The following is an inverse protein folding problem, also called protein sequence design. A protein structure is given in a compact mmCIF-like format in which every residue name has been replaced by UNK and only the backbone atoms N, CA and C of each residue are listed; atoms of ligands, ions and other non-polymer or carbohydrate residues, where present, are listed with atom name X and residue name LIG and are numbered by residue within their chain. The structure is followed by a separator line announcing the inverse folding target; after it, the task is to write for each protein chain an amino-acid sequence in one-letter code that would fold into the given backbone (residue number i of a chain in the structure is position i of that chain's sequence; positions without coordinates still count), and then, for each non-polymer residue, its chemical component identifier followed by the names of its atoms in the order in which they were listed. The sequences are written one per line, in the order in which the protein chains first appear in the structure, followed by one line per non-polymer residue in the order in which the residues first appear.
data_IF_661546840535
#
_entry.id   IF_661546840535
#
_cell.length_a   1.000
_cell.length_b   1.000
_cell.length_c   1.000
_cell.angle_alpha   90.00
_cell.angle_beta   90.00
_cell.angle_gamma   90.00
#
_symmetry.space_group_name_H-M   'P 1'
#
loop_
_entity.id
_entity.type
_entity.pdbx_description
1 polymer ?
#
# COMPACT_ATOMS: atom_id res chain seq x y z
N UNK A 1 -13.29 -34.56 -23.58
CA UNK A 1 -14.00 -33.65 -23.35
C UNK A 1 -13.45 -32.59 -22.66
N UNK A 2 -12.83 -33.01 -21.63
CA UNK A 2 -12.20 -31.61 -20.97
C UNK A 2 -11.11 -30.68 -21.82
N UNK A 3 -10.09 -30.93 -22.75
CA UNK A 3 -9.21 -30.03 -23.42
C UNK A 3 -10.28 -29.00 -24.15
N UNK A 4 -11.43 -29.23 -24.37
CA UNK A 4 -12.52 -28.31 -25.14
C UNK A 4 -12.89 -27.12 -24.15
N UNK A 5 -13.38 -27.38 -23.04
CA UNK A 5 -14.07 -26.23 -22.07
C UNK A 5 -12.89 -25.53 -21.56
N UNK A 6 -11.35 -25.82 -21.69
CA UNK A 6 -10.56 -25.14 -21.15
C UNK A 6 -10.36 -23.52 -22.81
N UNK A 7 -10.25 -24.03 -23.56
CA UNK A 7 -9.96 -22.97 -24.57
C UNK A 7 -11.41 -21.83 -24.73
N UNK A 8 -12.10 -22.42 -24.37
CA UNK A 8 -13.45 -21.37 -24.47
C UNK A 8 -13.77 -20.66 -23.24
N UNK A 9 -13.14 -20.93 -22.48
CA UNK A 9 -13.36 -19.96 -21.28
C UNK A 9 -12.13 -19.07 -21.49
N UNK A 10 -10.64 -19.36 -21.86
CA UNK A 10 -9.54 -18.78 -22.83
C UNK A 10 -10.20 -17.14 -22.99
N UNK A 11 -10.48 -17.86 -24.25
CA UNK A 11 -10.95 -17.04 -25.55
C UNK A 11 -12.11 -16.31 -25.24
N UNK A 12 -13.33 -16.16 -24.02
CA UNK A 12 -14.02 -15.79 -23.22
C UNK A 12 -13.35 -14.74 -22.73
N UNK A 13 -12.09 -14.93 -21.40
CA UNK A 13 -11.69 -14.26 -20.68
C UNK A 13 -10.86 -12.89 -21.85
N UNK A 14 -9.87 -13.73 -22.87
CA UNK A 14 -9.79 -12.47 -23.49
C UNK A 14 -10.19 -11.93 -24.45
N UNK A 15 -11.66 -11.99 -24.92
CA UNK A 15 -12.55 -10.88 -25.45
C UNK A 15 -12.92 -9.89 -24.49
N UNK A 16 -12.95 -10.42 -23.12
CA UNK A 16 -14.09 -9.44 -21.78
C UNK A 16 -12.32 -8.79 -21.77
N UNK A 17 -11.49 -9.02 -21.72
CA UNK A 17 -9.77 -8.47 -21.06
C UNK A 17 -10.00 -6.94 -22.39
N UNK A 18 -10.09 -7.46 -23.37
CA UNK A 18 -9.71 -6.20 -24.45
C UNK A 18 -10.88 -5.39 -24.89
N UNK A 19 -12.25 -6.04 -24.72
CA UNK A 19 -13.09 -4.75 -24.43
C UNK A 19 -13.41 -4.18 -22.90
N UNK A 20 -12.68 -4.48 -22.52
CA UNK A 20 -12.60 -3.88 -20.85
C UNK A 20 -11.48 -2.74 -21.17
N UNK A 21 -10.25 -3.06 -21.88
CA UNK A 21 -8.74 -2.26 -22.33
C UNK A 21 -9.77 -0.88 -23.25
N UNK A 22 -10.36 -1.43 -24.55
CA UNK A 22 -10.94 -0.70 -25.42
C UNK A 22 -11.68 0.42 -25.46
N UNK A 23 -12.66 -0.25 -23.83
CA UNK A 23 -13.66 0.89 -23.30
C UNK A 23 -12.72 1.99 -22.12
N UNK A 24 -12.06 1.48 -21.16
CA UNK A 24 -11.78 1.53 -19.80
C UNK A 24 -10.41 2.23 -19.97
N UNK A 25 -9.51 1.93 -20.89
CA UNK A 25 -8.09 2.69 -21.13
C UNK A 25 -8.50 3.94 -21.72
N UNK A 26 -9.32 4.97 -22.28
CA UNK A 26 -9.23 6.27 -22.75
C UNK A 26 -10.24 6.68 -21.76
N UNK A 27 -11.10 6.27 -20.77
CA UNK A 27 -11.83 6.67 -20.09
C UNK A 27 -10.87 7.16 -18.96
N UNK A 28 -9.66 6.39 -18.22
CA UNK A 28 -8.98 6.40 -17.76
C UNK A 28 -7.86 7.89 -18.04
N UNK A 29 -7.13 7.58 -19.52
CA UNK A 29 -6.51 8.43 -20.24
C UNK A 29 -7.34 9.85 -20.16
N UNK A 30 -8.73 10.02 -20.16
CA UNK A 30 -9.17 11.65 -19.96
C UNK A 30 -9.00 12.26 -18.75
N UNK A 31 -9.22 11.28 -17.60
CA UNK A 31 -9.22 11.49 -15.97
C UNK A 31 -8.30 11.18 -15.45
N UNK A 32 -6.79 10.86 -15.94
CA UNK A 32 -5.57 10.96 -15.69
C UNK A 32 -4.81 12.72 -16.42
N UNK A 33 -5.32 12.91 -17.82
CA UNK A 33 -5.25 14.45 -18.00
C UNK A 33 -5.73 15.72 -17.47
N UNK A 34 -7.06 14.80 -17.34
CA UNK A 34 -7.84 16.21 -16.06
C UNK A 34 -7.36 15.96 -14.78
N UNK A 35 -6.85 15.59 -14.30
CA UNK A 35 -6.53 15.24 -12.85
C UNK A 35 -5.18 16.37 -12.64
N UNK A 36 -4.11 15.80 -14.01
CA UNK A 36 -2.69 16.44 -14.19
C UNK A 36 -2.86 18.10 -14.24
N UNK A 37 -4.48 18.49 -15.22
CA UNK A 37 -4.64 20.01 -16.08
C UNK A 37 -5.33 20.92 -14.67
N UNK A 38 -6.01 20.05 -14.21
CA UNK A 38 -7.21 20.61 -12.82
C UNK A 38 -6.31 20.58 -11.72
N UNK A 39 -5.32 19.68 -11.53
CA UNK A 39 -4.14 19.82 -9.96
C UNK A 39 -5.20 19.30 -8.74
N UNK A 40 -6.38 18.33 -9.61
CA UNK A 40 -7.32 17.28 -8.31
C UNK A 40 -7.24 16.37 -7.77
N UNK A 41 -5.45 16.02 -7.66
CA UNK A 41 -4.72 15.35 -6.61
C UNK A 41 -3.64 16.37 -6.47
N UNK A 42 -3.27 16.16 -5.33
CA UNK A 42 -1.90 17.07 -4.52
C UNK A 42 -1.51 15.54 -3.24
N UNK A 43 -0.93 15.09 -4.68
CA UNK A 43 0.25 13.68 -3.86
C UNK A 43 1.21 14.39 -2.94
N UNK A 44 1.13 13.78 -1.43
CA UNK A 44 2.18 14.07 -0.47
C UNK A 44 2.19 13.08 0.47
N UNK A 45 3.47 12.99 1.08
CA UNK A 45 4.02 11.35 2.00
C UNK A 45 4.96 12.55 3.08
N UNK A 46 4.38 11.76 4.37
CA UNK A 46 5.16 12.05 5.45
C UNK A 46 6.02 10.35 5.72
N UNK A 47 6.89 10.68 6.62
CA UNK A 47 8.11 8.96 6.61
C UNK A 47 8.67 9.46 7.61
N UNK A 48 8.81 8.56 8.88
CA UNK A 48 10.07 8.31 9.78
C UNK A 48 10.64 7.30 10.00
N UNK A 49 11.52 6.51 10.73
CA UNK A 49 11.97 6.08 11.24
C UNK A 49 11.97 5.43 13.17
N UNK A 50 11.87 4.80 13.61
CA UNK A 50 11.20 4.35 14.94
C UNK A 50 11.97 3.21 15.42
N UNK A 51 12.60 3.58 16.64
CA UNK A 51 13.25 2.33 17.29
C UNK A 51 12.27 1.84 17.72
N UNK A 52 11.80 -0.01 17.74
CA UNK A 52 11.31 -1.02 17.90
C UNK A 52 11.81 -1.86 18.51
N UNK A 53 11.19 -3.16 18.97
CA UNK A 53 11.36 -4.22 19.35
C UNK A 53 10.16 -4.76 19.56
N UNK A 54 10.04 -6.69 19.66
CA UNK A 54 9.03 -7.65 20.06
C UNK A 54 8.73 -7.42 21.44
N UNK A 55 7.88 -7.39 22.18
CA UNK A 55 7.02 -7.77 23.50
C UNK A 55 6.21 -8.57 23.16
N UNK A 56 6.25 -9.82 23.33
CA UNK A 56 5.76 -11.10 22.93
C UNK A 56 4.84 -11.03 21.28
N UNK A 57 3.57 -10.66 21.31
CA UNK A 57 2.64 -10.56 20.15
C UNK A 57 2.38 -9.14 19.78
N UNK A 58 3.30 -8.44 20.64
CA UNK A 58 3.18 -7.19 20.12
C UNK A 58 4.83 -6.75 19.36
N UNK A 59 4.52 -5.22 18.59
CA UNK A 59 5.65 -4.66 18.08
C UNK A 59 5.91 -3.28 18.84
N UNK A 60 6.48 -2.87 20.03
CA UNK A 60 6.34 -1.70 20.87
C UNK A 60 7.67 -0.99 19.84
N UNK A 61 6.69 0.39 19.84
CA UNK A 61 7.64 1.42 18.83
C UNK A 61 7.48 2.26 19.95
N UNK A 62 9.30 3.34 19.92
CA UNK A 62 9.61 4.47 20.98
C UNK A 62 10.02 5.48 20.38
N UNK A 63 10.32 6.61 21.00
CA UNK A 63 10.50 7.99 20.70
C UNK A 63 12.04 7.91 20.31
N UNK A 64 12.17 8.36 18.66
CA UNK A 64 13.76 8.35 18.58
C UNK A 64 15.02 9.18 19.01
N UNK A 65 13.96 10.00 19.42
CA UNK A 65 15.09 11.00 20.73
C UNK A 65 15.37 10.32 22.01
N UNK A 66 13.82 9.62 22.40
CA UNK A 66 14.48 8.87 24.22
C UNK A 66 13.88 7.81 24.18
N UNK A 67 14.58 7.35 23.39
CA UNK A 67 14.41 5.57 23.33
C UNK A 67 13.74 4.73 24.42
N UNK A 68 14.04 5.02 25.52
CA UNK A 68 13.31 4.88 26.77
C UNK A 68 11.37 4.67 26.92
N UNK A 69 11.12 6.08 26.12
CA UNK A 69 9.87 5.68 25.98
C UNK A 69 8.97 5.83 25.15
N UNK A 70 7.65 4.76 25.26
CA UNK A 70 7.52 4.34 24.72
C UNK A 70 6.02 5.24 23.61
N UNK A 71 6.07 5.31 22.54
CA UNK A 71 5.28 5.77 21.39
C UNK A 71 3.70 5.50 21.89
N UNK A 72 3.62 3.70 21.49
CA UNK A 72 2.60 3.00 20.47
C UNK A 72 3.07 1.35 20.91
N UNK A 73 1.98 0.69 20.82
CA UNK A 73 1.95 -0.41 20.79
C UNK A 73 1.42 -1.15 19.75
N UNK A 74 1.85 -1.95 19.24
CA UNK A 74 0.90 -2.83 18.18
C UNK A 74 0.49 -4.44 18.38
N UNK A 75 -0.77 -4.93 19.13
CA UNK A 75 -0.80 -6.19 19.46
C UNK A 75 -0.94 -6.69 17.95
N UNK A 76 -0.32 -7.95 17.53
CA UNK A 76 -0.37 -8.72 16.27
C UNK A 76 -1.15 -9.78 16.91
N UNK A 77 -2.52 -10.59 15.84
CA UNK A 77 -2.57 -11.35 16.27
C UNK A 77 -1.68 -12.28 15.15
N UNK A 78 -1.20 -14.01 16.47
CA UNK A 78 -0.70 -15.22 15.77
C UNK A 78 -1.86 -16.12 15.22
N UNK A 79 -1.17 -16.58 14.37
CA UNK A 79 -1.50 -17.44 13.53
C UNK A 79 -2.31 -19.18 14.04
N UNK A 80 -3.08 -19.41 14.41
CA UNK A 80 -3.92 -20.48 15.34
C UNK A 80 -3.67 -21.85 15.15
N UNK A 81 -2.95 -22.03 13.55
CA UNK A 81 -2.58 -23.20 12.99
C UNK A 81 -1.81 -22.67 12.48
N UNK A 82 -1.05 -24.31 11.79
CA UNK A 82 0.30 -24.51 10.82
C UNK A 82 1.67 -24.04 11.61
N UNK A 83 2.45 -23.09 11.09
CA UNK A 83 3.70 -22.52 11.90
C UNK A 83 3.56 -21.84 12.97
N UNK A 84 2.16 -21.19 12.89
CA UNK A 84 1.67 -20.09 13.85
C UNK A 84 2.76 -18.83 13.83
N UNK A 85 2.71 -18.26 12.85
CA UNK A 85 3.53 -17.34 12.76
C UNK A 85 2.44 -15.92 13.52
N UNK A 86 3.24 -14.78 13.55
CA UNK A 86 3.24 -13.64 14.10
C UNK A 86 4.02 -12.88 13.75
N UNK A 87 3.74 -11.31 12.80
CA UNK A 87 4.57 -10.69 12.37
C UNK A 87 5.43 -10.00 13.56
N UNK A 88 5.07 -9.68 14.84
CA UNK A 88 5.82 -9.33 15.64
C UNK A 88 7.37 -10.64 15.70
N UNK A 89 7.38 -11.39 14.86
CA UNK A 89 8.35 -12.47 15.26
C UNK A 89 9.50 -12.26 14.46
N UNK A 90 9.39 -11.37 13.04
CA UNK A 90 10.46 -10.65 12.48
C UNK A 90 11.09 -9.56 13.17
N UNK A 91 11.04 -9.39 14.52
CA UNK A 91 11.47 -7.76 15.21
C UNK A 91 12.05 -8.40 16.64
N UNK A 92 12.82 -8.19 16.83
CA UNK A 92 14.09 -8.43 18.12
C UNK A 92 13.33 -8.03 19.26
N UNK A 93 13.51 -9.30 20.32
CA UNK A 93 12.82 -9.33 21.37
C UNK A 93 13.82 -8.16 22.28
N UNK A 94 12.91 -7.40 23.01
CA UNK A 94 13.27 -5.79 23.61
C UNK A 94 14.02 -6.53 25.02
N UNK A 95 13.33 -8.06 25.71
CA UNK A 95 14.07 -8.45 27.00
C UNK A 95 15.62 -9.07 26.14
N UNK A 96 15.60 -9.53 25.50
CA UNK A 96 16.84 -10.09 24.94
C UNK A 96 17.91 -9.38 24.54
N UNK A 97 17.92 -8.11 23.85
CA UNK A 97 18.58 -7.10 23.79
C UNK A 97 19.00 -5.97 24.39
N UNK A 98 18.26 -5.84 25.67
CA UNK A 98 18.09 -4.86 26.60
C UNK A 98 17.53 -3.53 26.27
N UNK A 99 16.63 -3.59 25.43
CA UNK A 99 15.73 -2.07 24.69
C UNK A 99 15.49 -2.28 23.05
N UNK A 100 15.15 -1.34 22.55
CA UNK A 100 14.96 -1.01 21.39
C UNK A 100 16.20 -1.35 20.53
N UNK A 101 15.93 -2.78 19.94
CA UNK A 101 17.08 -2.75 18.84
C UNK A 101 16.92 -2.76 17.39
N UNK A 102 15.78 -2.39 17.00
CA UNK A 102 15.31 -2.69 15.94
C UNK A 102 15.02 -1.42 15.25
N UNK A 103 14.16 -1.28 14.13
CA UNK A 103 14.15 0.09 13.15
C UNK A 103 12.38 -0.18 12.85
N UNK A 104 11.65 0.32 12.90
CA UNK A 104 10.29 0.47 12.45
C UNK A 104 9.84 1.54 11.57
N UNK A 105 9.85 2.04 10.24
CA UNK A 105 9.46 2.76 9.13
C UNK A 105 8.06 3.03 9.78
N UNK A 106 7.38 3.90 9.49
CA UNK A 106 6.10 4.28 9.11
C UNK A 106 6.13 5.35 7.96
N UNK A 107 5.17 5.16 7.06
CA UNK A 107 4.96 6.18 6.65
C UNK A 107 3.12 6.56 6.42
N UNK A 108 2.62 7.58 6.13
CA UNK A 108 1.45 8.58 5.64
C UNK A 108 1.73 9.00 4.49
N UNK A 109 0.40 8.24 3.39
CA UNK A 109 0.43 8.78 1.84
C UNK A 109 -0.92 10.17 2.13
N UNK A 110 -0.75 10.55 1.38
CA UNK A 110 -2.31 11.55 1.26
C UNK A 110 -2.22 11.64 -0.48
N UNK A 111 -3.33 12.01 -1.14
CA UNK A 111 -3.84 12.83 -2.48
C UNK A 111 -4.68 14.48 -2.15
N UNK A 112 -5.11 14.40 -0.75
CA UNK A 112 -4.98 15.83 -0.46
C UNK A 112 -6.35 15.76 0.01
N UNK A 113 -6.75 16.98 0.27
CA UNK A 113 -8.51 17.22 0.41
C UNK A 113 -9.04 17.66 -0.62
N UNK A 114 -8.12 18.33 -2.35
CA UNK A 114 -8.86 17.94 -3.10
C UNK A 114 -9.65 17.09 -3.46
N UNK A 115 -8.37 15.97 -3.51
CA UNK A 115 -9.22 14.31 -4.20
C UNK A 115 -10.75 14.48 -3.43
N UNK A 116 -10.69 14.14 -2.14
CA UNK A 116 -12.15 14.19 -1.20
C UNK A 116 -13.18 14.97 -1.35
N UNK A 117 -12.73 16.34 -1.60
CA UNK A 117 -14.13 16.97 -2.16
C UNK A 117 -14.19 17.12 -3.51
N UNK A 118 -13.72 16.72 -4.50
CA UNK A 118 -13.98 16.58 -6.31
C UNK A 118 -14.86 15.25 -5.83
N UNK A 119 -14.23 13.96 -5.58
CA UNK A 119 -14.93 12.90 -5.40
C UNK A 119 -16.31 13.18 -5.18
N UNK A 120 -16.48 14.00 -3.30
CA UNK A 120 -18.12 14.10 -2.99
C UNK A 120 -18.88 15.10 -3.78
N UNK A 121 -18.42 15.99 -4.84
CA UNK A 121 -19.04 16.58 -5.53
C UNK A 121 -19.43 15.95 -6.54
N UNK A 122 -18.55 14.96 -7.23
CA UNK A 122 -19.10 13.86 -8.47
C UNK A 122 -20.41 12.97 -7.57
N UNK A 123 -20.06 12.99 -6.79
CA UNK A 123 -20.74 12.04 -6.08
C UNK A 123 -22.35 12.51 -5.42
N UNK A 124 -22.39 13.74 -5.30
CA UNK A 124 -23.34 14.45 -4.89
C UNK A 124 -24.36 15.08 -6.19
N UNK A 125 -23.63 15.21 -7.21
CA UNK A 125 -24.21 15.67 -8.63
C UNK A 125 -24.72 14.90 -9.53
N UNK A 126 -24.92 13.39 -9.09
CA UNK A 126 -25.03 12.22 -9.32
C UNK A 126 -24.19 11.87 -11.08
N UNK A 127 -23.23 12.06 -10.75
CA UNK A 127 -22.15 11.67 -11.53
C UNK A 127 -21.43 10.02 -11.11
N UNK A 128 -21.96 9.44 -10.81
CA UNK A 128 -21.48 7.93 -10.05
C UNK A 128 -20.27 7.18 -10.95
N UNK A 129 -20.90 7.30 -12.49
CA UNK A 129 -19.57 6.42 -13.02
C UNK A 129 -18.32 7.47 -13.27
N UNK A 130 -18.00 8.78 -13.10
CA UNK A 130 -16.78 9.85 -13.39
C UNK A 130 -16.63 9.26 -11.49
N UNK A 131 -17.24 9.59 -10.46
CA UNK A 131 -16.94 9.25 -9.02
C UNK A 131 -16.53 8.14 -8.50
N UNK A 132 -16.47 6.86 -9.54
CA UNK A 132 -16.20 5.78 -9.48
C UNK A 132 -14.18 5.44 -10.43
N UNK A 133 -14.50 6.40 -11.36
CA UNK A 133 -13.26 6.56 -12.21
C UNK A 133 -11.85 7.46 -11.12
N UNK A 134 -12.56 8.50 -11.11
CA UNK A 134 -11.78 9.65 -10.36
C UNK A 134 -11.08 9.07 -8.96
N UNK A 135 -12.35 8.38 -8.06
CA UNK A 135 -11.97 7.68 -6.61
C UNK A 135 -10.99 6.76 -6.98
N UNK A 136 -11.14 6.05 -7.65
CA UNK A 136 -10.66 4.67 -8.41
C UNK A 136 -9.11 4.83 -8.84
N UNK A 137 -9.03 6.07 -9.51
CA UNK A 137 -7.48 6.70 -9.39
C UNK A 137 -6.74 7.03 -8.87
N UNK A 138 -7.60 7.71 -7.65
CA UNK A 138 -6.77 8.23 -6.73
C UNK A 138 -6.75 7.33 -5.30
N UNK A 139 -7.29 6.12 -5.11
CA UNK A 139 -6.76 5.04 -4.66
C UNK A 139 -5.28 4.57 -4.97
N UNK A 140 -5.47 4.24 -6.25
CA UNK A 140 -4.50 3.07 -7.11
C UNK A 140 -2.80 4.62 -7.18
N UNK A 141 -2.89 5.85 -7.26
CA UNK A 141 -1.68 6.73 -7.26
C UNK A 141 -1.58 6.62 -5.58
N UNK A 142 -2.66 6.48 -4.37
CA UNK A 142 -2.30 6.30 -2.93
C UNK A 142 -1.25 5.45 -3.20
N UNK A 143 -1.55 4.15 -3.44
CA UNK A 143 -0.77 2.93 -3.66
C UNK A 143 0.37 2.61 -4.11
N UNK A 144 0.15 3.46 -5.24
CA UNK A 144 1.22 3.52 -5.76
C UNK A 144 2.28 4.66 -5.25
N UNK A 145 2.20 5.44 -4.47
CA UNK A 145 3.19 6.64 -3.74
C UNK A 145 3.55 5.94 -2.98
N UNK A 146 2.78 4.95 -1.73
CA UNK A 146 2.99 4.21 -0.67
C UNK A 146 4.41 3.09 -1.13
N UNK A 147 4.18 2.30 -2.16
CA UNK A 147 4.76 1.33 -2.33
C UNK A 147 6.37 2.05 -3.00
N UNK A 148 6.28 3.01 -3.80
CA UNK A 148 7.35 4.32 -4.47
C UNK A 148 8.09 4.86 -3.00
N UNK A 149 7.24 4.73 -1.68
CA UNK A 149 7.93 5.32 -0.42
C UNK A 149 8.45 4.31 -0.21
N UNK A 150 8.16 3.36 0.23
CA UNK A 150 8.65 1.55 0.36
C UNK A 150 9.49 1.89 0.25
N UNK A 151 9.76 1.72 -1.36
CA UNK A 151 10.97 1.12 -1.73
C UNK A 151 12.26 2.07 -1.71
N UNK A 152 11.78 3.43 -1.50
CA UNK A 152 13.12 3.99 -1.00
C UNK A 152 13.53 4.23 0.56
N UNK A 153 12.53 3.81 1.27
CA UNK A 153 12.66 3.65 2.32
C UNK A 153 13.56 2.34 2.87
N UNK A 154 13.35 1.08 2.03
CA UNK A 154 14.33 0.58 2.15
C UNK A 154 15.63 -0.08 1.12
N UNK A 155 16.17 1.34 0.34
CA UNK A 155 17.05 1.65 -0.01
C UNK A 155 17.98 2.50 0.94
N UNK A 156 17.31 3.27 1.54
CA UNK A 156 18.05 4.04 2.86
C UNK A 156 18.45 3.53 3.92
N UNK A 157 17.63 2.30 3.91
CA UNK A 157 18.09 1.19 5.08
C UNK A 157 19.06 0.51 4.40
N UNK A 158 19.38 0.21 3.38
CA UNK A 158 20.79 -0.39 2.81
C UNK A 158 20.27 -1.90 2.66
N UNK A 159 19.10 -1.89 2.17
CA UNK A 159 18.75 -4.01 2.09
C UNK A 159 18.31 -3.99 1.05
N UNK A 160 18.11 -2.69 0.01
CA UNK A 160 17.37 -3.15 -0.66
C UNK A 160 18.41 -3.73 -2.35
N UNK A 161 19.11 -3.69 -1.87
CA UNK A 161 20.18 -4.14 -2.80
C UNK A 161 19.58 -6.05 -3.05
N UNK A 162 19.12 -6.46 -1.74
CA UNK A 162 19.10 -8.10 -1.79
C UNK A 162 17.92 -8.46 -1.95
N UNK A 163 17.22 -7.39 -2.93
CA UNK A 163 15.71 -7.86 -3.18
C UNK A 163 15.53 -8.19 -4.87
N UNK A 164 14.80 -9.19 -4.54
CA UNK A 164 14.42 -9.72 -5.97
C UNK A 164 13.84 -8.64 -7.10
N UNK A 165 14.22 -8.05 -8.50
CA UNK A 165 13.55 -7.19 -9.04
C UNK A 165 12.49 -6.96 -9.52
N UNK A 166 11.79 -8.39 -9.16
CA UNK A 166 10.22 -8.18 -9.48
C UNK A 166 9.20 -8.06 -7.79
N UNK A 167 8.67 -7.43 -7.96
CA UNK A 167 7.64 -7.84 -6.27
C UNK A 167 6.81 -8.89 -6.73
N UNK A 168 6.95 -9.70 -7.34
CA UNK A 168 5.63 -11.21 -7.36
C UNK A 168 7.15 -12.14 -7.12
N UNK A 169 8.50 -11.97 -6.73
CA UNK A 169 8.89 -12.90 -6.59
C UNK A 169 9.68 -12.81 -5.03
N UNK A 170 8.50 -11.55 -4.32
CA UNK A 170 8.83 -11.50 -2.87
C UNK A 170 7.89 -12.75 -2.15
#
# INVERSE_FOLDING_TARGET
VERSRGLGDVYKRQAYEQDLIDKAEPVLQQWMTRVRQEGLLTPRVAYGYFPCGRDGNAVVVFDPEERSKELGRFELPRQRSGNRYCIADFYRDLTAEGGPSDVIPMQAVTMGEIATTTAKELFAADRYSDYLYFHGLGVQMAEALAEWTHARIRSELGFAADEPQALRDV
#
